data_IF_085273276129
#
_entry.id   IF_085273276129
#
_cell.length_a   1.000
_cell.length_b   1.000
_cell.length_c   1.000
_cell.angle_alpha   90.00
_cell.angle_beta   90.00
_cell.angle_gamma   90.00
#
_symmetry.space_group_name_H-M   'P 1'
#
loop_
_entity.id
_entity.type
_entity.pdbx_description
1 polymer ?
#
# COMPACT_ATOMS: atom_id res chain seq x y z
N UNK A 1 6.33 -0.82 -30.69
CA UNK A 1 6.65 0.52 -29.72
C UNK A 1 6.37 0.01 -28.24
N UNK A 2 6.14 -0.62 -27.72
CA UNK A 2 5.80 -1.36 -26.53
C UNK A 2 7.27 -2.19 -25.96
N UNK A 3 7.67 -3.33 -26.95
CA UNK A 3 9.75 -3.22 -26.59
C UNK A 3 9.87 -2.80 -26.18
N UNK A 4 10.06 -1.41 -26.73
CA UNK A 4 11.00 -0.55 -27.17
C UNK A 4 10.68 0.16 -25.57
N UNK A 5 9.77 0.42 -25.18
CA UNK A 5 9.17 1.51 -23.85
C UNK A 5 9.88 0.25 -22.62
N UNK A 6 9.44 -1.01 -22.73
CA UNK A 6 9.93 -1.77 -21.92
C UNK A 6 10.86 -2.08 -21.46
N UNK A 7 11.96 -1.83 -22.83
CA UNK A 7 13.47 -2.06 -22.36
C UNK A 7 13.74 -0.94 -22.25
N UNK A 8 13.31 0.31 -22.15
CA UNK A 8 13.85 1.46 -21.98
C UNK A 8 13.30 1.62 -20.51
N UNK A 9 12.36 1.71 -19.84
CA UNK A 9 11.91 1.16 -18.55
C UNK A 9 12.88 0.02 -17.53
N UNK A 10 12.91 -0.53 -17.46
CA UNK A 10 13.72 -1.71 -17.50
C UNK A 10 15.37 -1.04 -17.08
N UNK A 11 16.17 -0.45 -18.07
CA UNK A 11 17.18 0.29 -18.04
C UNK A 11 17.13 1.09 -16.72
N UNK A 12 16.11 1.93 -17.30
CA UNK A 12 15.58 3.12 -15.98
C UNK A 12 15.94 2.34 -14.30
N UNK A 13 15.02 1.56 -14.41
CA UNK A 13 14.59 0.66 -13.26
C UNK A 13 15.61 0.00 -12.75
N UNK A 14 16.41 -0.66 -13.56
CA UNK A 14 17.98 -1.10 -13.34
C UNK A 14 18.87 0.02 -12.68
N UNK A 15 18.90 1.09 -13.22
CA UNK A 15 20.06 2.39 -12.54
C UNK A 15 19.07 2.91 -11.76
N UNK A 16 18.19 3.38 -10.99
CA UNK A 16 17.33 3.44 -10.03
C UNK A 16 17.60 2.65 -8.79
N UNK A 17 17.50 1.30 -9.11
CA UNK A 17 17.99 0.15 -7.93
C UNK A 17 19.76 0.43 -7.45
N UNK A 18 20.69 0.43 -8.67
CA UNK A 18 21.79 0.54 -8.67
C UNK A 18 22.60 1.98 -7.46
N UNK A 19 21.48 2.97 -7.82
CA UNK A 19 21.44 4.08 -7.27
C UNK A 19 21.04 4.31 -5.81
N UNK A 20 19.82 3.47 -5.85
CA UNK A 20 19.84 3.33 -4.07
C UNK A 20 19.89 2.45 -3.48
N UNK A 21 20.87 1.32 -4.10
CA UNK A 21 22.22 0.44 -3.31
C UNK A 21 23.43 1.16 -3.04
N UNK A 22 23.36 1.87 -3.60
CA UNK A 22 24.89 3.31 -2.99
C UNK A 22 24.38 3.79 -1.84
N UNK A 23 23.19 4.32 -1.27
CA UNK A 23 22.74 5.07 -0.87
C UNK A 23 22.37 4.29 0.94
N UNK A 24 21.54 3.05 0.56
CA UNK A 24 21.64 1.94 1.59
C UNK A 24 22.68 1.87 2.37
N UNK A 25 23.47 1.64 2.22
CA UNK A 25 24.70 0.86 2.60
C UNK A 25 25.01 1.43 3.87
N UNK A 26 24.16 2.58 4.47
CA UNK A 26 24.54 3.49 5.71
C UNK A 26 23.15 3.36 6.72
N UNK A 27 21.77 1.99 6.51
CA UNK A 27 21.42 1.72 7.20
C UNK A 27 21.98 0.31 8.29
N UNK A 28 22.03 0.43 9.41
CA UNK A 28 21.88 -0.52 10.62
C UNK A 28 21.31 -1.90 10.51
N UNK A 29 19.86 -1.60 9.95
CA UNK A 29 19.04 -3.35 9.49
C UNK A 29 18.12 -2.86 8.42
N UNK A 30 18.86 -2.93 7.06
CA UNK A 30 17.69 -3.16 5.62
C UNK A 30 16.56 -3.99 5.80
N UNK A 31 16.55 -5.10 6.65
CA UNK A 31 15.10 -5.88 6.95
C UNK A 31 13.76 -5.10 7.20
N UNK A 32 14.74 -4.54 8.43
CA UNK A 32 13.51 -3.37 9.48
C UNK A 32 13.00 -2.61 8.84
N UNK A 33 14.08 -1.48 7.84
CA UNK A 33 13.87 0.00 7.21
C UNK A 33 12.86 -1.13 5.75
N UNK A 34 12.80 -2.26 5.15
CA UNK A 34 12.25 -2.66 4.27
C UNK A 34 10.57 -3.00 4.62
N UNK A 35 10.81 -3.59 6.07
CA UNK A 35 9.47 -3.62 6.64
C UNK A 35 8.32 -2.12 7.01
N UNK A 36 9.55 -1.68 7.56
CA UNK A 36 8.85 -0.46 8.20
C UNK A 36 8.17 0.58 6.63
N UNK A 37 8.99 0.79 5.50
CA UNK A 37 8.21 0.71 4.19
C UNK A 37 7.46 0.12 4.08
N UNK A 38 7.28 -1.07 3.49
CA UNK A 38 6.36 -1.97 3.17
C UNK A 38 4.89 -2.38 4.12
N UNK A 39 5.50 -2.05 5.48
CA UNK A 39 3.68 -1.97 6.34
C UNK A 39 3.11 -0.73 5.86
N UNK A 40 4.10 0.14 5.57
CA UNK A 40 2.97 1.96 4.80
C UNK A 40 1.64 1.07 4.28
N UNK A 41 2.39 0.44 2.95
CA UNK A 41 1.57 -0.23 1.95
C UNK A 41 0.92 -0.97 1.82
N UNK A 42 1.25 -2.17 2.17
CA UNK A 42 0.71 -3.91 2.73
C UNK A 42 -0.61 -4.04 2.46
N UNK A 43 -0.44 -3.10 3.93
CA UNK A 43 -2.17 -2.98 5.01
C UNK A 43 -2.60 -2.66 3.89
N UNK A 44 -3.08 -1.59 3.19
CA UNK A 44 -4.02 -1.57 2.34
C UNK A 44 -4.31 -2.28 1.02
N UNK A 45 -3.08 -2.70 0.51
CA UNK A 45 -3.19 -3.41 -0.82
C UNK A 45 -4.01 -4.91 -0.23
N UNK A 46 -3.34 -5.14 0.71
CA UNK A 46 -3.81 -6.62 1.36
C UNK A 46 -5.52 -6.22 1.62
N UNK A 47 -5.48 -5.29 1.91
CA UNK A 47 -7.19 -4.70 2.20
C UNK A 47 -7.96 -4.86 1.03
N UNK A 48 -7.54 -4.04 0.06
CA UNK A 48 -8.18 -4.07 -1.19
C UNK A 48 -8.47 -5.53 -1.80
N UNK A 49 -7.29 -6.61 -1.71
CA UNK A 49 -7.39 -7.89 -2.55
C UNK A 49 -8.81 -8.45 -1.62
N UNK A 50 -8.81 -8.13 -0.33
CA UNK A 50 -9.58 -9.01 0.94
C UNK A 50 -10.51 -9.01 0.78
N UNK A 51 -10.64 -7.42 0.10
CA UNK A 51 -12.29 -6.89 -0.16
C UNK A 51 -13.19 -7.19 -1.48
N UNK A 52 -12.08 -7.46 -2.39
CA UNK A 52 -12.23 -8.11 -4.22
C UNK A 52 -13.13 -9.60 -3.59
N UNK A 53 -11.87 -10.40 -3.07
CA UNK A 53 -12.54 -11.77 -2.53
C UNK A 53 -13.35 -12.44 -1.62
N UNK A 54 -13.74 -11.48 -0.34
CA UNK A 54 -14.51 -11.68 0.53
C UNK A 54 -15.42 -10.89 0.41
N UNK A 55 -15.86 -9.85 -0.05
CA UNK A 55 -16.48 -8.56 0.20
C UNK A 55 -16.54 -8.53 -1.31
N UNK A 56 -18.11 -8.99 -2.03
CA UNK A 56 -18.27 -9.69 -3.19
C UNK A 56 -19.64 -8.39 -3.56
N UNK A 57 -19.92 -7.73 -2.57
CA UNK A 57 -20.74 -6.78 -2.82
C UNK A 57 -20.45 -5.54 -2.90
N UNK A 58 -19.02 -5.00 -2.58
CA UNK A 58 -18.30 -4.19 -2.50
C UNK A 58 -17.99 -3.57 -4.18
N UNK A 59 -18.73 -2.45 -4.68
CA UNK A 59 -18.04 -2.24 -6.44
C UNK A 59 -16.70 -1.49 -5.74
N UNK A 60 -15.87 -1.53 -6.97
CA UNK A 60 -14.67 -0.94 -6.98
C UNK A 60 -14.66 0.05 -7.02
N UNK A 61 -15.90 1.36 -7.01
CA UNK A 61 -15.52 2.75 -6.87
C UNK A 61 -15.13 2.87 -5.12
N UNK A 62 -15.84 2.27 -4.43
CA UNK A 62 -16.02 2.19 -2.84
C UNK A 62 -14.82 1.64 -2.26
N UNK A 63 -14.45 0.51 -2.90
CA UNK A 63 -12.77 -0.12 -2.72
C UNK A 63 -11.67 0.93 -2.68
N UNK A 64 -12.18 1.75 -3.56
CA UNK A 64 -10.66 2.79 -4.46
C UNK A 64 -11.15 4.16 -3.28
N UNK A 65 -11.86 4.33 -2.66
CA UNK A 65 -12.32 5.56 -2.18
C UNK A 65 -11.74 4.97 -0.73
N UNK A 66 -12.32 3.84 -0.17
CA UNK A 66 -11.43 3.22 1.25
C UNK A 66 -10.19 2.88 1.35
N UNK A 67 -9.78 2.97 -0.14
CA UNK A 67 -7.95 2.33 -0.14
C UNK A 67 -7.39 3.63 0.21
N UNK A 68 -7.81 5.00 -0.86
CA UNK A 68 -7.08 6.53 -0.10
C UNK A 68 -7.67 6.65 1.00
N UNK A 69 -8.77 6.50 1.79
CA UNK A 69 -8.43 7.06 3.11
C UNK A 69 -7.94 6.33 4.00
N UNK A 70 -7.57 4.85 3.55
CA UNK A 70 -7.38 3.88 4.43
C UNK A 70 -5.54 4.48 4.17
N UNK A 71 -4.76 4.39 3.08
CA UNK A 71 -3.46 4.65 3.22
C UNK A 71 -3.34 6.04 4.16
N UNK A 72 -4.26 7.37 3.79
CA UNK A 72 -3.92 8.29 4.48
C UNK A 72 -3.79 8.37 6.24
N UNK A 73 -4.71 7.26 6.46
CA UNK A 73 -4.56 7.10 7.86
C UNK A 73 -3.61 6.05 8.19
N UNK A 74 -3.08 5.67 7.65
CA UNK A 74 -1.91 4.53 7.94
C UNK A 74 -1.22 5.93 7.82
N UNK A 75 -0.42 6.54 6.85
CA UNK A 75 0.82 7.04 6.88
C UNK A 75 0.65 8.56 8.01
N UNK A 76 -0.78 8.82 7.96
CA UNK A 76 -0.92 9.54 9.81
C UNK A 76 -0.70 8.99 10.86
N UNK A 77 -1.04 7.86 11.11
CA UNK A 77 -0.58 7.44 12.32
C UNK A 77 1.01 6.89 12.39
N UNK A 78 1.73 6.73 11.14
CA UNK A 78 3.03 6.01 11.30
C UNK A 78 4.03 7.25 11.50
N UNK A 79 3.14 8.65 11.06
CA UNK A 79 3.96 9.83 11.58
C UNK A 79 3.90 9.64 12.91
N UNK A 80 2.98 9.42 13.53
CA UNK A 80 3.17 9.31 15.14
C UNK A 80 3.85 8.45 16.04
N UNK A 81 3.49 7.14 15.42
CA UNK A 81 4.08 5.62 15.82
C UNK A 81 5.10 4.79 15.06
N UNK A 82 6.33 5.40 15.06
CA UNK A 82 6.78 4.71 14.07
C UNK A 82 7.50 2.58 14.73
N UNK A 83 7.72 2.73 16.12
CA UNK A 83 8.06 1.44 16.34
C UNK A 83 7.19 0.05 16.40
N UNK A 84 5.52 0.41 16.19
CA UNK A 84 4.92 -0.80 15.78
C UNK A 84 4.76 -0.97 14.52
N UNK A 85 5.08 -0.39 13.64
CA UNK A 85 5.48 -0.55 12.09
C UNK A 85 4.43 -2.03 11.59
N UNK A 86 4.93 -2.89 12.22
CA UNK A 86 3.78 -4.46 11.48
C UNK A 86 2.54 -4.55 12.13
N UNK A 87 2.03 -3.24 12.70
CA UNK A 87 0.58 -3.51 13.26
C UNK A 87 -0.10 -2.32 12.29
N UNK A 88 0.90 -1.78 11.36
CA UNK A 88 0.11 -0.93 10.22
C UNK A 88 -0.47 -2.22 9.05
N UNK A 89 0.11 -2.89 9.34
CA UNK A 89 -0.45 -3.87 8.04
C UNK A 89 -2.21 -4.53 8.44
N UNK A 90 -2.05 -5.11 9.75
CA UNK A 90 -3.90 -5.42 9.98
C UNK A 90 -4.78 -4.16 10.05
N UNK A 91 -3.90 -3.08 9.93
CA UNK A 91 -4.95 -1.46 10.50
C UNK A 91 -5.28 -1.39 9.46
N UNK A 92 -4.41 -1.50 7.82
CA UNK A 92 -4.54 -0.83 6.77
C UNK A 92 -5.49 -1.68 6.42
N UNK A 93 -5.42 -3.31 6.55
CA UNK A 93 -6.48 -4.33 5.17
C UNK A 93 -7.73 -3.73 6.60
N UNK A 94 -7.83 -3.75 7.46
CA UNK A 94 -9.12 -3.65 8.06
C UNK A 94 -10.41 -2.52 7.91
N UNK A 95 -9.08 -1.23 8.15
CA UNK A 95 -9.47 -0.11 7.64
C UNK A 95 -10.22 -0.13 6.25
N UNK A 96 -9.34 -0.65 4.81
CA UNK A 96 -10.02 -0.93 3.50
C UNK A 96 -11.25 -1.79 3.77
N UNK A 97 -11.07 -3.16 4.39
CA UNK A 97 -12.55 -3.75 4.69
C UNK A 97 -13.62 -2.74 5.41
N UNK A 98 -13.38 -2.37 6.31
CA UNK A 98 -14.49 -1.51 7.02
C UNK A 98 -14.90 -0.74 6.14
N UNK A 99 -14.49 0.19 5.91
CA UNK A 99 -14.47 1.46 5.39
C UNK A 99 -14.98 0.99 3.56
N UNK A 100 -14.64 0.10 2.91
CA UNK A 100 -15.33 -0.58 1.62
C UNK A 100 -16.50 -0.69 1.88
N UNK A 101 -17.19 -1.50 3.16
CA UNK A 101 -18.25 -1.81 3.31
C UNK A 101 -19.01 -0.78 3.60
N UNK A 102 -18.84 -0.08 4.16
CA UNK A 102 -19.64 1.21 5.07
C UNK A 102 -19.60 2.12 3.58
N UNK A 103 -19.22 2.22 2.88
CA UNK A 103 -19.02 3.46 1.67
C UNK A 103 -20.02 2.69 0.62
N UNK A 104 -19.88 1.13 0.35
CA UNK A 104 -20.82 0.58 -0.59
C UNK A 104 -22.32 0.68 -0.04
N UNK A 105 -22.97 0.77 1.57
CA UNK A 105 -23.81 0.82 2.06
C UNK A 105 -24.71 2.48 2.09
N UNK A 106 -23.29 3.34 2.31
CA UNK A 106 -23.90 4.84 2.13
C UNK A 106 -23.99 4.74 0.67
N UNK A 107 -24.02 4.24 -0.39
CA UNK A 107 -24.63 4.16 -1.49
C UNK A 107 -23.31 4.74 -2.65
N UNK A 108 -22.37 5.16 -1.71
CA UNK A 108 -21.08 6.21 -2.39
C UNK A 108 -20.73 4.69 -4.00
N UNK A 109 -20.41 3.64 -3.95
CA UNK A 109 -20.15 2.67 -5.07
C UNK A 109 -21.04 2.75 -6.29
N UNK A 110 -22.21 3.26 -6.23
CA UNK A 110 -22.84 4.20 -7.19
C UNK A 110 -22.48 4.64 -8.69
#
# INVERSE_FOLDING_TARGET
>A
HYLRASKIAIVLWGGFIVAFAMFVSLLENLIQAVNMVGSMFYGTILGIFFTAFFLKSVKSRAIFYAALVGEAIVLVCFWFNKDAYLWYNPLGCGLVMGMGWLFEKMGLGE
#
